data_IF_477010533458
#
_entry.id   IF_477010533458
#
_cell.length_a   1.000
_cell.length_b   1.000
_cell.length_c   1.000
_cell.angle_alpha   90.00
_cell.angle_beta   90.00
_cell.angle_gamma   90.00
#
_symmetry.space_group_name_H-M   'P 1'
#
loop_
_entity.id
_entity.type
_entity.pdbx_description
1 polymer ?
#
# COMPACT_ATOMS: atom_id res chain seq x y z
N UNK A 1 42.11 11.99 27.25
CA UNK A 1 40.67 11.67 26.69
C UNK A 1 40.29 11.54 25.16
N UNK A 2 41.19 11.10 24.97
CA UNK A 2 40.76 10.37 23.57
C UNK A 2 40.54 8.85 23.05
N UNK A 3 40.50 7.60 24.15
CA UNK A 3 40.56 6.70 24.29
C UNK A 3 38.63 6.36 24.50
N UNK A 4 38.03 7.40 25.29
CA UNK A 4 36.49 7.46 25.41
C UNK A 4 35.65 7.52 24.16
N UNK A 5 36.33 8.77 23.34
CA UNK A 5 35.50 9.19 21.97
C UNK A 5 36.16 8.84 20.78
N UNK A 6 36.87 7.47 20.70
CA UNK A 6 36.95 6.22 19.81
C UNK A 6 35.77 5.28 20.23
N UNK A 7 35.94 4.75 21.54
CA UNK A 7 34.67 3.43 21.94
C UNK A 7 33.22 4.19 21.56
N UNK A 8 32.96 5.38 21.88
CA UNK A 8 31.52 6.28 21.44
C UNK A 8 31.21 6.23 20.24
N UNK A 9 32.58 6.13 19.43
CA UNK A 9 32.33 6.61 18.03
C UNK A 9 31.67 4.89 17.29
N UNK A 10 32.65 4.09 17.87
CA UNK A 10 32.27 2.20 17.44
C UNK A 10 31.20 1.98 17.85
N UNK A 11 30.78 2.15 19.09
CA UNK A 11 29.31 2.08 19.68
C UNK A 11 28.42 2.86 18.92
N UNK A 12 28.34 4.09 18.46
CA UNK A 12 27.64 4.51 17.45
C UNK A 12 27.35 3.78 15.58
N UNK A 13 28.62 3.52 15.58
CA UNK A 13 28.58 2.72 14.15
C UNK A 13 28.09 1.26 13.94
N UNK A 14 28.33 0.67 15.14
CA UNK A 14 27.44 -1.00 15.36
C UNK A 14 26.34 -0.59 15.48
N UNK A 15 25.71 0.18 16.38
CA UNK A 15 24.37 0.66 16.47
C UNK A 15 23.37 1.39 15.20
N UNK A 16 24.43 2.19 14.39
CA UNK A 16 23.89 2.68 13.12
C UNK A 16 23.29 0.89 12.31
N UNK A 17 24.95 0.77 11.80
CA UNK A 17 24.83 -0.89 11.59
C UNK A 17 23.57 -1.43 11.34
N UNK A 18 23.36 -2.22 13.10
CA UNK A 18 22.60 -2.83 13.29
C UNK A 18 21.11 -2.58 13.33
N UNK A 19 20.84 -1.36 12.87
CA UNK A 19 19.79 -0.42 12.69
C UNK A 19 19.08 -0.32 11.03
N UNK A 20 20.28 -0.20 10.42
CA UNK A 20 20.81 -0.16 8.96
C UNK A 20 19.96 -1.91 8.26
N UNK A 21 20.61 -3.17 9.04
CA UNK A 21 20.44 -4.58 9.06
C UNK A 21 18.93 -4.54 9.00
N UNK A 22 18.43 -4.10 10.46
CA UNK A 22 17.07 -4.29 10.38
C UNK A 22 16.14 -3.69 9.89
N UNK A 23 16.07 -2.52 9.31
CA UNK A 23 15.67 -1.87 8.08
C UNK A 23 15.58 -2.28 6.78
N UNK A 24 16.86 -3.04 6.48
CA UNK A 24 16.98 -3.74 5.36
C UNK A 24 15.97 -4.81 5.33
N UNK A 25 16.10 -5.60 6.41
CA UNK A 25 15.90 -6.83 6.43
C UNK A 25 13.55 -7.02 6.67
N UNK A 26 13.53 -5.98 7.10
CA UNK A 26 12.23 -5.30 6.87
C UNK A 26 11.41 -4.99 5.72
N UNK A 27 12.04 -4.34 5.02
CA UNK A 27 11.86 -3.36 3.80
C UNK A 27 11.92 -4.72 2.80
N UNK A 28 12.71 -5.31 2.74
CA UNK A 28 13.49 -6.88 1.75
C UNK A 28 12.30 -7.54 1.83
N UNK A 29 11.53 -8.00 3.41
CA UNK A 29 10.69 -8.63 2.92
C UNK A 29 9.20 -8.36 2.85
N UNK A 30 9.30 -7.37 3.15
CA UNK A 30 7.89 -6.66 2.88
C UNK A 30 7.93 -6.88 1.11
N UNK A 31 8.94 -6.30 0.55
CA UNK A 31 8.73 -5.83 -0.75
C UNK A 31 8.50 -7.42 -1.50
N UNK A 32 9.76 -8.83 -0.87
CA UNK A 32 9.60 -9.87 -1.91
C UNK A 32 8.63 -10.63 -1.47
N UNK A 33 7.87 -10.67 -0.05
CA UNK A 33 6.52 -11.33 0.91
C UNK A 33 6.30 -11.01 0.15
N UNK A 34 5.17 -9.46 -0.37
CA UNK A 34 4.62 -8.79 -1.16
C UNK A 34 4.18 -9.54 -2.71
N UNK A 35 5.10 -9.40 -3.35
CA UNK A 35 5.45 -10.01 -4.58
C UNK A 35 5.53 -11.70 -4.58
N UNK A 36 5.86 -12.22 -3.52
CA UNK A 36 5.70 -13.68 -4.01
C UNK A 36 4.10 -13.66 -3.93
N UNK A 37 4.05 -13.33 -3.02
CA UNK A 37 1.92 -13.36 -3.33
C UNK A 37 1.26 -12.98 -4.07
N UNK A 38 2.28 -11.78 -4.94
CA UNK A 38 1.99 -10.83 -5.56
C UNK A 38 1.63 -11.52 -6.75
N UNK A 39 2.81 -12.13 -7.43
CA UNK A 39 2.75 -12.76 -8.81
C UNK A 39 1.27 -13.71 -8.57
N UNK A 40 1.00 -14.96 -8.02
CA UNK A 40 0.03 -15.45 -8.09
C UNK A 40 -1.56 -14.04 -8.16
N UNK A 41 -1.45 -13.12 -7.45
CA UNK A 41 -2.54 -12.08 -7.95
C UNK A 41 -2.74 -12.01 -8.64
N UNK A 42 -1.86 -11.53 -9.64
CA UNK A 42 -1.73 -10.98 -10.98
C UNK A 42 -1.90 -12.06 -11.70
N UNK A 43 -1.58 -13.10 -11.68
CA UNK A 43 -1.71 -14.30 -12.59
C UNK A 43 -3.07 -14.59 -12.77
N UNK A 44 -4.13 -14.67 -11.51
CA UNK A 44 -5.34 -14.81 -11.32
C UNK A 44 -6.11 -13.44 -11.88
N UNK A 45 -5.71 -12.47 -11.21
CA UNK A 45 -6.58 -11.03 -11.84
C UNK A 45 -6.31 -11.15 -13.33
N UNK A 46 -5.34 -11.19 -13.73
CA UNK A 46 -5.08 -11.45 -15.53
C UNK A 46 -6.13 -12.59 -15.88
N UNK A 47 -6.28 -13.54 -15.58
CA UNK A 47 -7.11 -14.96 -15.80
C UNK A 47 -8.35 -14.13 -15.56
N UNK A 48 -8.76 -13.41 -14.77
CA UNK A 48 -9.92 -12.95 -14.73
C UNK A 48 -10.52 -12.18 -15.73
N UNK A 49 -9.75 -11.23 -15.26
CA UNK A 49 -10.09 -9.92 -16.71
C UNK A 49 -9.68 -10.18 -17.99
N UNK A 50 -9.18 -11.12 -18.37
CA UNK A 50 -9.32 -12.00 -19.51
C UNK A 50 -10.79 -12.35 -19.91
N UNK A 51 -11.25 -13.07 -18.91
CA UNK A 51 -12.68 -13.89 -18.69
C UNK A 51 -13.56 -13.44 -18.71
N UNK A 52 -13.42 -12.39 -18.32
CA UNK A 52 -14.52 -11.45 -18.26
C UNK A 52 -14.58 -10.54 -19.49
N UNK A 53 -13.53 -10.20 -20.00
CA UNK A 53 -13.67 -9.59 -21.31
C UNK A 53 -14.31 -10.47 -22.08
N UNK A 54 -14.01 -12.11 -22.01
CA UNK A 54 -14.17 -13.25 -23.45
C UNK A 54 -15.58 -13.02 -22.92
N UNK A 55 -16.32 -13.31 -21.99
CA UNK A 55 -18.09 -13.50 -21.78
C UNK A 55 -18.30 -11.93 -22.46
N UNK A 56 -17.94 -10.74 -22.29
CA UNK A 56 -18.24 -9.68 -22.75
C UNK A 56 -18.18 -9.14 -24.41
N UNK A 57 -17.11 -9.83 -24.81
CA UNK A 57 -17.09 -9.88 -26.28
C UNK A 57 -18.13 -11.24 -26.62
N UNK A 58 -18.65 -12.13 -26.12
CA UNK A 58 -19.84 -12.82 -26.68
C UNK A 58 -20.94 -12.24 -26.47
N UNK A 59 -21.22 -11.52 -25.60
CA UNK A 59 -22.84 -10.11 -25.46
C UNK A 59 -22.50 -8.94 -26.12
N UNK A 60 -21.76 -8.68 -26.67
CA UNK A 60 -21.60 -7.53 -27.39
C UNK A 60 -21.99 -6.13 -26.61
N UNK A 61 -21.11 -6.50 -25.57
CA UNK A 61 -20.99 -5.40 -24.10
C UNK A 61 -20.08 -5.20 -24.20
N UNK A 62 -19.07 -4.76 -24.96
CA UNK A 62 -17.56 -4.39 -24.17
C UNK A 62 -17.56 -3.37 -23.45
N UNK A 63 -16.97 -2.93 -22.12
CA UNK A 63 -17.12 -1.94 -21.23
C UNK A 63 -15.16 -2.27 -20.69
N UNK A 64 -14.52 -1.29 -20.85
CA UNK A 64 -13.06 -1.05 -20.57
C UNK A 64 -13.14 -0.90 -19.30
N UNK A 65 -14.48 -0.48 -18.50
CA UNK A 65 -14.43 -0.42 -16.81
C UNK A 65 -14.25 -2.30 -16.42
N UNK A 66 -15.05 -2.68 -16.54
CA UNK A 66 -15.11 -4.22 -16.14
C UNK A 66 -14.27 -4.80 -16.12
N UNK A 67 -12.80 -4.73 -16.96
CA UNK A 67 -12.02 -5.19 -17.38
C UNK A 67 -10.73 -4.68 -16.49
N UNK A 68 -10.71 -3.58 -16.48
CA UNK A 68 -9.96 -2.60 -15.49
C UNK A 68 -10.33 -2.18 -14.18
N UNK A 69 -11.43 -2.92 -13.79
CA UNK A 69 -11.55 -3.09 -12.30
C UNK A 69 -10.78 -3.98 -11.58
N UNK A 70 -10.52 -5.16 -12.29
CA UNK A 70 -9.32 -6.27 -12.03
C UNK A 70 -8.10 -5.53 -11.42
N UNK A 71 -7.17 -4.90 -12.45
CA UNK A 71 -5.98 -3.90 -12.26
C UNK A 71 -6.41 -2.96 -11.13
N UNK A 72 -7.58 -2.25 -10.41
CA UNK A 72 -7.90 -1.69 -9.93
C UNK A 72 -7.60 -2.67 -8.48
N UNK A 73 -8.20 -3.77 -8.44
CA UNK A 73 -7.88 -4.64 -7.51
C UNK A 73 -6.73 -4.73 -6.01
N UNK A 74 -5.51 -4.14 -7.12
CA UNK A 74 -4.41 -3.90 -6.16
C UNK A 74 -4.06 -3.16 -5.14
N UNK A 75 -4.41 -2.08 -4.81
CA UNK A 75 -4.68 -1.76 -3.66
C UNK A 75 -5.57 -2.23 -2.88
N UNK A 76 -6.16 -3.20 -2.85
CA UNK A 76 -6.76 -3.79 -1.82
C UNK A 76 -6.37 -4.80 -1.42
N UNK A 77 -5.30 -5.89 -2.29
CA UNK A 77 -4.32 -6.74 -1.95
C UNK A 77 -3.32 -6.16 -0.99
N UNK A 78 -2.61 -4.86 -1.34
CA UNK A 78 -2.02 -4.25 -0.39
C UNK A 78 -2.21 -3.84 0.46
N UNK A 79 -3.89 -3.50 1.02
CA UNK A 79 -4.39 -3.23 2.08
C UNK A 79 -4.18 -4.49 3.16
N UNK A 80 -4.86 -5.66 2.60
CA UNK A 80 -4.73 -6.96 3.26
C UNK A 80 -3.32 -7.88 3.63
N UNK A 81 -2.39 -7.25 2.19
CA UNK A 81 -0.95 -7.66 2.74
C UNK A 81 -0.26 -6.61 4.14
N UNK A 82 -0.94 -5.61 4.00
CA UNK A 82 -0.53 -4.50 5.29
C UNK A 82 -1.11 -4.96 6.36
N UNK A 83 -2.20 -6.13 6.55
CA UNK A 83 -2.64 -6.19 7.91
C UNK A 83 -2.31 -7.98 8.06
N UNK A 84 -1.31 -8.48 6.94
CA UNK A 84 -1.02 -9.77 7.58
C UNK A 84 0.41 -10.02 7.93
N UNK A 85 1.44 -8.96 6.68
CA UNK A 85 2.56 -9.16 7.18
C UNK A 85 2.92 -8.63 8.69
N UNK A 86 2.59 -7.73 9.08
CA UNK A 86 3.11 -6.97 10.13
C UNK A 86 2.86 -7.63 11.40
N UNK A 87 1.45 -8.61 11.48
CA UNK A 87 0.90 -9.38 12.42
C UNK A 87 2.21 -10.41 12.93
N UNK A 88 2.84 -11.00 11.61
CA UNK A 88 3.49 -12.30 11.31
C UNK A 88 5.05 -11.93 11.40
N UNK A 89 5.45 -10.62 11.51
CA UNK A 89 6.77 -10.43 11.72
C UNK A 89 7.33 -9.21 12.94
N UNK A 90 6.46 -8.80 13.55
CA UNK A 90 6.37 -7.85 14.51
C UNK A 90 7.45 -8.12 15.55
N UNK A 91 6.54 -9.71 16.10
CA UNK A 91 7.64 -10.19 17.22
C UNK A 91 8.40 -10.55 17.11
N UNK A 92 8.80 -11.12 15.60
CA UNK A 92 10.13 -12.05 15.12
C UNK A 92 10.78 -10.76 14.87
N UNK A 93 10.52 -9.65 14.57
CA UNK A 93 11.45 -8.73 14.78
C UNK A 93 12.16 -8.45 15.65
N UNK A 94 11.26 -8.03 17.26
CA UNK A 94 11.49 -7.59 18.35
C UNK A 94 12.51 -8.62 19.00
N UNK A 95 12.17 -9.88 18.37
CA UNK A 95 12.67 -11.26 19.37
C UNK A 95 13.73 -11.13 18.57
N UNK A 96 14.86 -10.96 17.39
CA UNK A 96 15.75 -10.75 16.64
C UNK A 96 16.22 -9.72 17.22
N UNK A 97 16.10 -8.72 18.22
CA UNK A 97 16.87 -7.79 18.88
C UNK A 97 16.37 -6.26 17.77
N UNK A 98 15.98 -6.21 16.89
CA UNK A 98 15.25 -5.25 16.33
C UNK A 98 14.61 -3.85 17.25
N UNK A 99 14.45 -2.73 16.76
CA UNK A 99 14.13 -2.13 17.57
C UNK A 99 12.83 -1.16 16.45
N UNK A 100 11.81 -0.53 17.66
CA UNK A 100 10.53 -0.14 16.36
C UNK A 100 11.00 0.79 15.98
N UNK A 101 11.99 1.63 16.05
CA UNK A 101 12.94 2.77 14.90
C UNK A 101 13.16 2.13 13.56
N UNK A 102 13.61 0.85 13.51
CA UNK A 102 14.51 0.27 12.31
C UNK A 102 12.88 -0.15 11.60
N UNK A 103 12.16 -0.99 12.75
CA UNK A 103 10.86 -1.60 12.19
C UNK A 103 10.14 -0.41 10.82
N UNK A 104 9.77 0.57 12.37
CA UNK A 104 9.08 1.26 11.83
C UNK A 104 9.42 2.15 10.25
N UNK A 105 10.58 2.07 10.08
CA UNK A 105 11.58 3.07 8.66
C UNK A 105 11.18 1.77 7.85
N UNK A 106 11.90 0.17 8.08
CA UNK A 106 11.53 -0.74 7.02
C UNK A 106 10.11 -0.77 6.58
N UNK A 107 8.95 -0.81 7.48
CA UNK A 107 7.63 -0.75 6.90
C UNK A 107 7.41 0.30 6.33
N UNK A 108 7.99 1.38 5.92
CA UNK A 108 7.52 2.94 5.93
C UNK A 108 8.45 2.10 3.83
N UNK A 109 9.82 2.36 4.08
CA UNK A 109 10.05 1.79 2.29
C UNK A 109 9.58 0.52 2.16
N UNK A 110 9.50 -0.37 3.00
CA UNK A 110 8.66 -1.51 2.11
C UNK A 110 7.54 -1.78 1.82
N UNK A 111 6.86 -0.52 2.16
CA UNK A 111 4.97 0.01 1.59
C UNK A 111 5.49 0.65 0.05
N UNK A 112 6.27 1.74 0.76
CA UNK A 112 6.84 2.55 -0.93
C UNK A 112 7.52 1.69 -1.78
N UNK A 113 8.24 0.83 -1.84
CA UNK A 113 8.72 0.09 -2.76
C UNK A 113 7.50 -0.91 -2.83
N UNK A 114 7.37 -1.43 -2.61
CA UNK A 114 5.74 -2.37 -2.80
C UNK A 114 4.27 -1.52 -3.73
N UNK A 115 4.52 -0.62 -3.44
CA UNK A 115 3.11 0.60 -3.35
C UNK A 115 3.23 0.97 -4.75
N UNK A 116 4.73 1.51 -5.25
CA UNK A 116 5.42 2.04 -6.05
C UNK A 116 5.29 0.87 -7.61
N UNK A 117 6.06 -0.26 -7.12
CA UNK A 117 6.15 -1.62 -7.71
C UNK A 117 4.65 -2.07 -8.38
N UNK A 118 3.68 -2.15 -7.76
CA UNK A 118 2.36 -2.73 -8.03
C UNK A 118 1.54 -1.47 -8.58
N UNK A 119 2.02 -0.19 -8.48
CA UNK A 119 1.16 1.08 -9.14
C UNK A 119 2.11 0.73 -10.59
N UNK A 120 3.07 0.65 -11.07
CA UNK A 120 3.85 0.63 -12.26
C UNK A 120 3.24 -0.97 -12.90
N UNK A 121 2.96 -2.12 -12.46
CA UNK A 121 2.42 -3.28 -12.62
C UNK A 121 0.89 -3.32 -12.83
N UNK A 122 0.33 -2.05 -12.23
CA UNK A 122 -0.95 -1.89 -12.52
C UNK A 122 -1.32 -0.86 -13.73
N UNK A 123 -0.44 0.68 -13.49
CA UNK A 123 -0.44 1.06 -15.21
C UNK A 123 0.23 0.76 -16.23
N UNK A 124 1.17 -0.87 -16.21
CA UNK A 124 1.64 -1.20 -17.38
C UNK A 124 0.39 -2.19 -17.72
N UNK A 125 -0.67 -2.91 -16.90
CA UNK A 125 -2.18 -3.71 -17.58
C UNK A 125 -2.83 -2.64 -17.98
N UNK A 126 -3.17 -1.43 -17.29
CA UNK A 126 -3.93 0.05 -17.98
C UNK A 126 -3.23 -0.26 -19.31
N UNK A 127 -2.12 0.48 -19.53
CA UNK A 127 -1.74 0.65 -20.52
C UNK A 127 -1.99 0.05 -21.87
N UNK A 128 -1.53 -1.37 -21.44
CA UNK A 128 -2.00 -3.00 -22.39
C UNK A 128 -3.50 -2.75 -22.47
N UNK A 129 -4.42 -2.98 -21.79
CA UNK A 129 -5.79 -2.44 -21.87
C UNK A 129 -5.93 -1.76 -23.07
N UNK A 130 -5.86 -0.46 -22.83
CA UNK A 130 -6.29 0.73 -23.45
C UNK A 130 -5.54 0.31 -25.09
N UNK A 131 -4.17 -0.23 -24.75
CA UNK A 131 -3.71 -0.73 -26.57
C UNK A 131 -4.75 -1.70 -27.31
N UNK A 132 -5.41 -2.64 -26.53
CA UNK A 132 -6.02 -3.63 -26.95
C UNK A 132 -6.87 -3.07 -27.46
N UNK A 133 -8.28 -2.64 -26.68
CA UNK A 133 -9.28 -1.75 -26.81
C UNK A 133 -9.52 -1.20 -28.48
N UNK A 134 -7.98 0.11 -28.16
CA UNK A 134 -7.79 1.02 -29.20
C UNK A 134 -7.85 -0.08 -30.81
N UNK A 135 -7.15 -1.07 -30.59
CA UNK A 135 -6.62 -1.78 -31.69
C UNK A 135 -8.06 -2.87 -32.23
N UNK A 136 -8.68 -2.94 -31.27
CA UNK A 136 -10.17 -3.89 -31.65
C UNK A 136 -11.29 -3.03 -31.96
N UNK A 137 -10.88 -1.11 -31.85
CA UNK A 137 -12.01 -0.68 -32.15
C UNK A 137 -13.01 -0.57 -31.14
N UNK A 138 -12.70 -0.86 -29.99
CA UNK A 138 -13.72 -0.51 -28.74
C UNK A 138 -13.17 0.53 -27.97
N UNK A 139 -14.72 0.76 -27.68
CA UNK A 139 -14.27 2.54 -26.43
C UNK A 139 -13.57 2.04 -25.35
N UNK A 140 -12.42 3.06 -25.33
CA UNK A 140 -11.83 3.61 -24.60
C UNK A 140 -11.47 5.13 -23.43
N UNK A 141 -13.04 5.27 -23.46
CA UNK A 141 -13.56 6.15 -22.83
C UNK A 141 -13.78 5.40 -21.16
N UNK A 142 -13.29 5.87 -20.31
CA UNK A 142 -13.34 5.65 -18.63
C UNK A 142 -15.02 6.06 -18.64
N UNK A 143 -16.13 5.20 -17.94
CA UNK A 143 -17.17 5.55 -17.80
C UNK A 143 -17.33 6.54 -16.50
N UNK A 144 -16.33 5.97 -15.33
CA UNK A 144 -16.20 6.88 -14.01
C UNK A 144 -14.85 7.71 -14.44
N UNK A 145 -15.28 9.10 -13.71
CA UNK A 145 -14.53 9.99 -13.50
C UNK A 145 -12.98 9.73 -12.70
N UNK A 146 -11.86 9.62 -13.79
CA UNK A 146 -10.61 9.35 -13.10
C UNK A 146 -9.75 11.02 -13.45
N UNK A 147 -8.52 10.77 -12.68
CA UNK A 147 -7.93 12.09 -12.96
C UNK A 147 -7.70 11.83 -14.36
N UNK A 148 -7.00 10.59 -14.46
CA UNK A 148 -6.18 10.89 -15.59
C UNK A 148 -7.44 10.27 -17.22
N UNK A 149 -7.30 10.55 -18.21
CA UNK A 149 -8.41 10.35 -19.68
C UNK A 149 -8.61 8.91 -19.91
N UNK A 150 -7.09 8.36 -20.08
CA UNK A 150 -7.06 6.99 -20.57
C UNK A 150 -5.76 6.12 -19.79
N UNK A 151 -5.54 4.88 -20.41
CA UNK A 151 -4.71 4.50 -20.51
C UNK A 151 -3.01 4.57 -21.70
N UNK A 152 -3.08 4.95 -21.79
CA UNK A 152 -2.89 6.43 -22.09
C UNK A 152 -1.43 7.00 -21.64
N UNK A 153 -1.81 7.74 -20.33
CA UNK A 153 -1.12 8.34 -19.62
C UNK A 153 -0.28 7.54 -18.57
N UNK A 154 0.48 7.04 -19.12
CA UNK A 154 1.32 5.62 -17.97
C UNK A 154 1.81 6.63 -17.01
N UNK A 155 2.53 8.07 -17.20
CA UNK A 155 3.44 8.24 -15.72
C UNK A 155 1.92 8.86 -14.61
N UNK A 156 0.76 9.73 -15.11
CA UNK A 156 -0.17 9.79 -14.52
C UNK A 156 -0.81 8.91 -13.96
N UNK A 157 -1.08 7.78 -14.57
CA UNK A 157 -1.66 6.16 -14.00
C UNK A 157 -0.58 5.30 -12.78
N UNK A 158 0.44 5.51 -13.31
CA UNK A 158 1.62 5.37 -12.40
C UNK A 158 1.63 5.95 -11.04
N UNK A 159 1.47 7.34 -11.17
CA UNK A 159 1.61 8.09 -10.14
C UNK A 159 -0.05 8.07 -9.16
N UNK A 160 -0.73 7.79 -9.64
CA UNK A 160 -2.38 7.69 -9.06
C UNK A 160 -2.18 6.29 -8.47
N UNK A 161 -1.89 5.19 -9.31
CA UNK A 161 -1.90 3.54 -8.71
C UNK A 161 -1.02 3.71 -7.89
N UNK A 162 -0.11 4.56 -7.95
CA UNK A 162 1.10 3.96 -6.85
C UNK A 162 0.93 5.09 -5.62
N UNK A 163 0.25 5.56 -5.42
CA UNK A 163 -0.22 6.68 -4.25
C UNK A 163 -1.11 5.93 -3.81
N UNK A 164 -2.42 5.23 -4.48
CA UNK A 164 -3.11 4.62 -3.49
C UNK A 164 -2.67 3.31 -3.14
N UNK A 165 -1.66 2.47 -3.94
CA UNK A 165 -1.57 1.20 -3.40
C UNK A 165 -0.20 1.40 -2.24
N UNK A 166 0.34 2.69 -2.21
CA UNK A 166 1.62 2.79 -0.68
C UNK A 166 0.38 3.47 0.52
N UNK A 167 -0.62 3.71 0.24
CA UNK A 167 -1.73 4.51 1.51
C UNK A 167 -2.49 3.80 1.79
N UNK A 168 -3.07 2.74 0.88
CA UNK A 168 -4.10 1.54 1.32
C UNK A 168 -2.84 0.48 2.26
N UNK A 169 -1.47 0.38 1.67
CA UNK A 169 -0.46 -1.03 1.93
C UNK A 169 -0.54 -0.02 3.69
N UNK A 170 0.05 1.03 3.37
CA UNK A 170 0.07 1.68 5.20
C UNK A 170 -1.26 2.08 5.91
N UNK A 171 -2.53 2.13 5.32
CA UNK A 171 -3.71 1.93 6.31
C UNK A 171 -3.54 0.21 6.69
N UNK A 172 -3.71 -0.54 5.79
CA UNK A 172 -3.49 -2.01 6.66
C UNK A 172 -2.67 -2.03 7.79
N UNK A 173 -1.41 -1.51 7.86
CA UNK A 173 -0.45 -1.35 8.65
C UNK A 173 -0.84 -1.14 10.20
N UNK A 174 -1.05 0.28 9.92
CA UNK A 174 -1.90 0.99 11.06
C UNK A 174 -3.22 -0.30 12.19
N UNK A 175 -3.77 -0.57 11.08
CA UNK A 175 -4.83 -1.34 11.58
C UNK A 175 -4.14 -2.66 11.92
N UNK A 176 -3.24 -3.89 11.52
CA UNK A 176 -2.38 -4.66 12.07
C UNK A 176 -1.63 -4.25 13.40
N UNK A 177 -0.98 -3.26 13.42
CA UNK A 177 -0.45 -2.50 14.47
C UNK A 177 -1.66 -2.09 15.56
N UNK A 178 -2.61 -1.81 15.10
CA UNK A 178 -3.64 -1.12 16.51
C UNK A 178 -4.44 -1.73 16.79
N UNK A 179 -4.60 -3.82 16.86
CA UNK A 179 -5.06 -4.41 16.93
C UNK A 179 -4.04 -5.45 17.63
N UNK A 180 -2.48 -5.29 17.69
CA UNK A 180 -1.54 -6.05 17.94
C UNK A 180 -1.08 -5.29 19.05
N UNK A 181 -1.45 -4.07 19.43
CA UNK A 181 -1.03 -3.44 20.31
C UNK A 181 -2.19 -2.69 21.36
N UNK A 182 -3.20 -2.80 21.12
CA UNK A 182 -4.08 -2.08 21.77
C UNK A 182 -5.63 -2.70 21.99
N UNK A 183 -5.66 -4.05 21.50
CA UNK A 183 -6.63 -5.39 21.89
C UNK A 183 -7.54 -4.65 20.52
N UNK A 184 -8.89 -5.63 20.78
CA UNK A 184 -9.82 -5.08 20.07
C UNK A 184 -10.46 -4.09 19.84
N UNK A 185 -11.37 -3.54 21.05
CA UNK A 185 -12.07 -1.98 20.92
C UNK A 185 -11.35 -0.96 20.20
N UNK A 186 -10.22 -0.84 20.83
CA UNK A 186 -9.01 0.22 20.19
C UNK A 186 -8.72 0.01 18.66
N UNK A 187 -8.43 -1.59 18.42
CA UNK A 187 -7.87 -1.76 16.64
C UNK A 187 -9.22 -1.56 15.90
N UNK A 188 -10.70 -1.67 16.19
CA UNK A 188 -11.73 -1.26 15.36
C UNK A 188 -11.66 0.55 15.63
N UNK A 189 -11.26 1.28 16.52
CA UNK A 189 -11.72 2.22 16.31
C UNK A 189 -10.46 2.96 15.19
N UNK A 190 -9.57 1.93 15.11
CA UNK A 190 -7.93 2.36 14.49
C UNK A 190 -8.52 2.30 12.92
N UNK A 191 -9.17 0.78 12.84
CA UNK A 191 -9.82 1.05 11.26
C UNK A 191 -10.47 2.08 10.40
N UNK A 192 -10.92 2.83 11.45
CA UNK A 192 -11.53 4.18 10.94
C UNK A 192 -10.76 5.09 10.91
N UNK A 193 -10.17 5.61 11.98
CA UNK A 193 -8.36 6.15 11.71
C UNK A 193 -7.88 6.12 10.65
N UNK A 194 -7.54 5.04 10.13
CA UNK A 194 -6.61 4.35 8.97
C UNK A 194 -7.30 4.51 7.59
N UNK A 195 -8.23 4.64 7.91
CA UNK A 195 -8.83 5.08 6.64
C UNK A 195 -9.18 6.12 5.89
N UNK A 196 -9.45 7.55 6.83
CA UNK A 196 -8.92 8.85 6.43
C UNK A 196 -7.63 9.29 5.78
N UNK A 197 -6.74 8.69 5.82
CA UNK A 197 -5.44 8.79 4.85
C UNK A 197 -5.72 8.52 3.88
N UNK A 198 -6.57 7.06 3.22
CA UNK A 198 -7.20 6.92 2.16
C UNK A 198 -8.25 7.93 1.69
N UNK A 199 -9.15 8.21 2.47
CA UNK A 199 -10.24 9.00 1.74
C UNK A 199 -9.77 10.53 0.82
N UNK A 200 -8.66 10.88 2.14
CA UNK A 200 -8.07 11.86 1.62
C UNK A 200 -7.53 11.29 0.20
N UNK A 201 -6.32 10.81 0.05
CA UNK A 201 -6.29 10.25 -1.08
C UNK A 201 -7.23 10.02 -2.97
N UNK A 202 -8.50 9.70 -2.21
CA UNK A 202 -9.58 9.31 -3.00
C UNK A 202 -9.94 10.38 -3.69
N UNK A 203 -10.35 11.24 -2.57
CA UNK A 203 -11.02 12.66 -2.76
C UNK A 203 -9.88 13.84 -3.90
N UNK A 204 -8.95 13.67 -3.35
CA UNK A 204 -8.00 14.82 -3.95
C UNK A 204 -7.80 13.97 -5.58
N UNK A 205 -7.30 12.69 -5.52
CA UNK A 205 -7.50 12.60 -7.02
C UNK A 205 -8.28 12.06 -7.70
N UNK A 206 -9.72 11.88 -6.99
CA UNK A 206 -10.66 11.50 -7.92
C UNK A 206 -10.82 10.65 -8.40
N UNK A 207 -10.29 9.97 -8.43
CA UNK A 207 -9.63 8.19 -8.27
C UNK A 207 -10.23 7.36 -7.43
N UNK A 208 -10.22 5.95 -8.15
CA UNK A 208 -10.53 5.09 -7.17
C UNK A 208 -11.75 4.81 -7.20
N UNK A 209 -12.35 4.18 -6.27
CA UNK A 209 -13.99 3.78 -6.01
C UNK A 209 -15.10 4.60 -5.57
N UNK A 210 -14.48 5.58 -4.82
CA UNK A 210 -15.44 6.78 -3.95
C UNK A 210 -14.87 8.14 -4.68
N UNK A 211 -14.09 8.25 -5.18
CA UNK A 211 -12.82 9.15 -5.44
C UNK A 211 -14.15 10.08 -6.04
N UNK A 212 -14.38 10.22 -7.35
CA UNK A 212 -15.28 10.92 -8.21
C UNK A 212 -16.48 11.86 -7.32
N UNK A 213 -17.09 10.43 -6.36
CA UNK A 213 -18.38 11.00 -5.78
C UNK A 213 -18.20 11.49 -5.11
N UNK A 214 -17.40 11.36 -3.78
CA UNK A 214 -16.62 12.14 -2.83
C UNK A 214 -15.93 13.71 -3.20
N UNK A 215 -15.40 13.46 -4.34
CA UNK A 215 -14.98 14.48 -4.65
C UNK A 215 -15.58 15.88 -5.11
N UNK A 216 -16.79 15.03 -5.98
CA UNK A 216 -17.75 16.11 -6.22
C UNK A 216 -18.98 16.93 -5.08
N UNK A 217 -18.94 15.89 -4.05
CA UNK A 217 -19.64 15.68 -2.61
C UNK A 217 -19.08 17.20 -2.11
N UNK A 218 -17.82 17.34 -1.99
CA UNK A 218 -16.62 18.11 -0.96
C UNK A 218 -16.05 19.19 -2.48
N UNK A 219 -16.69 19.51 -3.20
CA UNK A 219 -16.50 20.35 -4.40
C UNK A 219 -14.80 20.53 -4.91
N UNK A 220 -14.56 19.76 -4.95
CA UNK A 220 -12.99 19.27 -5.79
C UNK A 220 -13.21 18.47 -6.71
N UNK A 221 -14.26 18.74 -7.56
CA UNK A 221 -14.12 18.01 -9.37
C UNK A 221 -13.06 19.22 -9.97
N UNK A 222 -13.47 20.68 -9.81
CA UNK A 222 -12.90 21.29 -10.56
C UNK A 222 -11.55 21.74 -10.57
N UNK A 223 -10.63 20.69 -9.49
CA UNK A 223 -9.63 21.29 -8.90
C UNK A 223 -8.59 21.07 -10.27
N UNK A 224 -7.03 21.74 -10.28
CA UNK A 224 -6.33 21.47 -11.30
C UNK A 224 -5.42 20.41 -10.73
N UNK A 225 -5.27 19.37 -12.13
CA UNK A 225 -4.25 17.99 -12.01
C UNK A 225 -3.13 18.41 -10.73
N UNK A 226 -2.10 19.30 -10.75
CA UNK A 226 -1.29 19.12 -9.91
C UNK A 226 -1.43 19.56 -8.73
N UNK A 227 -2.57 20.67 -8.21
CA UNK A 227 -3.41 20.88 -6.93
C UNK A 227 -3.98 19.20 -6.26
N UNK A 228 -4.33 18.42 -6.99
CA UNK A 228 -5.11 17.05 -6.52
C UNK A 228 -4.07 15.86 -6.17
N UNK A 229 -2.89 16.02 -7.23
CA UNK A 229 -2.04 15.50 -6.87
C UNK A 229 -1.28 15.52 -6.05
N UNK A 230 -0.81 16.74 -5.58
CA UNK A 230 0.12 17.27 -4.35
C UNK A 230 -0.97 17.08 -2.61
N UNK A 231 -2.41 16.99 -2.83
CA UNK A 231 -3.61 16.76 -2.31
C UNK A 231 -3.37 15.28 -1.81
N UNK A 232 -3.53 14.06 -2.80
CA UNK A 232 -3.25 13.06 -2.84
C UNK A 232 -1.90 12.36 -2.45
N UNK A 233 -0.90 12.78 -2.81
CA UNK A 233 0.47 12.44 -1.73
C UNK A 233 0.09 12.79 -0.71
N UNK A 234 -0.33 13.70 0.25
CA UNK A 234 -0.67 13.60 1.50
C UNK A 234 -1.56 12.90 2.37
N UNK A 235 -1.75 11.81 1.58
CA UNK A 235 -2.65 10.91 2.07
C UNK A 235 -1.61 9.67 2.81
N UNK A 236 -0.31 9.10 1.61
CA UNK A 236 0.61 8.32 2.35
C UNK A 236 1.48 8.73 3.38
N UNK A 237 1.53 10.40 3.41
CA UNK A 237 2.20 10.97 4.17
C UNK A 237 1.63 10.80 5.86
N UNK A 238 0.05 11.36 5.62
CA UNK A 238 -0.74 10.92 7.25
C UNK A 238 -0.69 9.66 7.51
N UNK A 239 -0.93 8.60 6.65
CA UNK A 239 -0.72 6.86 7.08
C UNK A 239 0.38 6.61 7.85
N UNK A 240 1.54 7.10 7.14
CA UNK A 240 2.72 7.29 7.65
C UNK A 240 2.96 7.84 9.03
N UNK A 241 2.79 8.65 9.26
CA UNK A 241 2.67 10.06 10.91
C UNK A 241 1.49 8.77 11.52
N UNK A 242 0.39 8.46 11.15
CA UNK A 242 -0.68 7.91 11.88
C UNK A 242 0.10 6.01 12.01
N UNK A 243 0.96 5.33 11.46
CA UNK A 243 1.54 4.19 11.71
C UNK A 243 3.05 4.31 12.57
N UNK A 244 3.34 5.93 12.57
CA UNK A 244 4.84 5.96 13.39
C UNK A 244 3.80 6.21 14.38
N UNK A 245 2.85 6.80 14.66
CA UNK A 245 2.50 7.39 16.09
C UNK A 245 1.75 6.20 16.80
N UNK A 246 1.22 4.84 16.08
CA UNK A 246 0.96 3.95 16.71
C UNK A 246 1.52 2.85 17.04
N UNK A 247 2.81 2.73 16.14
CA UNK A 247 3.84 1.95 17.02
C UNK A 247 4.56 2.43 18.07
N UNK A 248 4.64 3.71 18.09
CA UNK A 248 5.87 4.29 19.46
C UNK A 248 4.48 3.89 20.32
N UNK A 249 2.87 3.55 20.77
CA UNK A 249 2.15 3.28 21.82
C UNK A 249 2.17 2.16 21.64
N UNK A 250 2.72 1.13 21.24
CA UNK A 250 2.54 -0.45 21.36
C UNK A 250 3.39 -0.97 22.24
N UNK A 251 2.88 -1.49 22.83
CA UNK A 251 3.86 -2.06 24.04
C UNK A 251 4.21 -3.63 23.46
N UNK A 252 5.42 -3.97 22.56
CA UNK A 252 5.51 -4.73 22.23
C UNK A 252 6.18 -5.81 23.13
N UNK A 253 5.43 -6.78 24.04
CA UNK A 253 5.59 -8.29 24.48
C UNK A 253 6.67 -8.82 23.95
N UNK A 254 7.92 -9.30 24.56
CA UNK A 254 8.21 -10.50 23.54
C UNK A 254 7.53 -11.78 23.90
N UNK A 255 8.02 -12.68 22.71
CA UNK A 255 6.74 -14.20 22.82
C UNK A 255 7.60 -14.87 24.30
N UNK A 256 6.79 -14.87 25.36
CA UNK A 256 7.26 -16.12 26.13
C UNK A 256 6.91 -17.37 25.45
N UNK A 257 7.95 -17.75 25.18
CA UNK A 257 7.57 -19.41 24.55
C UNK A 257 7.25 -19.81 25.68
N UNK A 258 5.67 -20.62 25.88
CA UNK A 258 5.80 -21.21 27.11
C UNK A 258 6.37 -22.71 27.18
N UNK A 259 6.58 -22.56 28.14
CA UNK A 259 7.24 -23.28 28.73
C UNK A 259 6.41 -24.17 29.50
N UNK A 260 5.16 -24.37 29.01
CA UNK A 260 3.88 -25.50 29.68
C UNK A 260 3.63 -26.26 29.12
N UNK A 261 4.40 -27.45 27.91
CA UNK A 261 3.97 -28.38 27.68
C UNK A 261 4.54 -29.58 28.43
N UNK A 262 4.87 -29.31 29.71
CA UNK A 262 4.92 -30.53 30.32
C UNK A 262 4.33 -30.63 31.81
N UNK A 263 3.22 -30.90 32.18
CA UNK A 263 2.18 -31.46 33.37
C UNK A 263 1.04 -32.58 32.63
#
# INVERSE_FOLDING_TARGET
>A
MTATTHRSAERRAIEAAAHRRGVRAVARYYAVGTWYVGLWFWAIALAVGALILWIMERNDDVSIEAVGGVAGSAKFFLFVMGIILPLMTIAVHVASGGTRRSYTHGLWIGATVSGLSFGLASALVKWGEWTLFRRAGWSTAPELGQLYGDGSQVGLVLLVEGTFCTVYYLAGMVIAAGFYGFGFLRGVGLVLVSLLPVVVTEVFLRSGFFGHALARVVGLDGTPVWLAVLGGLLGPVLAALLLRGVLRGVAIRPVEFAASASG
#
